data_IF_344165093863
#
_entry.id   IF_344165093863
#
_cell.length_a   1.000
_cell.length_b   1.000
_cell.length_c   1.000
_cell.angle_alpha   90.00
_cell.angle_beta   90.00
_cell.angle_gamma   90.00
#
_symmetry.space_group_name_H-M   'P 1'
#
loop_
_entity.id
_entity.type
_entity.pdbx_description
1 polymer ?
#
# COMPACT_ATOMS: atom_id res chain seq x y z
N UNK A 1 3.08 2.03 -19.81
CA UNK A 1 1.94 3.24 -19.75
C UNK A 1 1.60 4.21 -19.33
N UNK A 2 1.89 5.77 -19.04
CA UNK A 2 2.53 6.47 -18.17
C UNK A 2 1.16 6.91 -17.63
N UNK A 3 1.33 8.19 -16.74
CA UNK A 3 -0.09 8.84 -16.04
C UNK A 3 -0.72 9.58 -17.05
N UNK A 4 -2.35 8.88 -16.90
CA UNK A 4 -3.52 9.96 -17.95
C UNK A 4 -2.90 11.23 -18.04
N UNK A 5 -2.24 12.43 -18.55
CA UNK A 5 -2.61 13.68 -18.75
C UNK A 5 -3.79 14.24 -18.64
N UNK A 6 -3.97 15.08 -17.59
CA UNK A 6 -5.29 15.68 -16.90
C UNK A 6 -4.94 17.48 -17.38
N UNK A 7 -4.07 17.43 -17.39
CA UNK A 7 -3.92 18.97 -17.72
C UNK A 7 -5.09 19.95 -18.80
N UNK A 8 -5.03 18.78 -19.53
CA UNK A 8 -6.14 18.89 -20.65
C UNK A 8 -7.45 18.67 -20.93
N UNK A 9 -8.05 17.75 -19.17
CA UNK A 9 -9.10 17.25 -18.82
C UNK A 9 -10.06 18.12 -18.07
N UNK A 10 -9.40 19.23 -17.45
CA UNK A 10 -10.27 20.47 -17.17
C UNK A 10 -9.40 21.76 -17.41
N UNK A 11 -10.22 22.66 -16.94
CA UNK A 11 -10.14 23.83 -17.75
C UNK A 11 -9.05 25.03 -17.44
N UNK A 12 -8.75 24.61 -16.10
CA UNK A 12 -7.93 25.80 -15.22
C UNK A 12 -6.90 25.18 -14.62
N UNK A 13 -6.44 23.66 -14.80
CA UNK A 13 -5.26 22.91 -14.70
C UNK A 13 -3.97 23.91 -14.53
N UNK A 14 -3.32 24.03 -13.20
CA UNK A 14 -1.93 25.03 -13.25
C UNK A 14 -1.01 23.94 -13.29
N UNK A 15 -0.45 22.55 -13.00
CA UNK A 15 0.38 21.73 -12.52
C UNK A 15 -0.57 20.05 -12.46
N UNK A 16 0.23 19.39 -12.91
CA UNK A 16 -0.50 17.97 -12.42
C UNK A 16 0.82 17.61 -11.20
N UNK A 17 0.15 16.92 -10.27
CA UNK A 17 1.72 16.47 -9.31
C UNK A 17 1.07 14.47 -9.06
N UNK A 18 1.72 13.66 -9.54
CA UNK A 18 1.47 12.21 -9.75
C UNK A 18 1.61 11.58 -8.51
N UNK A 19 0.98 11.06 -7.63
CA UNK A 19 1.26 10.41 -6.37
C UNK A 19 1.16 8.70 -6.87
N UNK A 20 1.73 8.06 -6.20
CA UNK A 20 1.74 6.66 -5.92
C UNK A 20 2.15 5.85 -4.74
N UNK A 21 0.55 5.45 -4.80
CA UNK A 21 0.20 4.53 -3.11
C UNK A 21 0.94 3.34 -3.32
N UNK A 22 1.71 2.75 -2.66
CA UNK A 22 1.69 1.12 -2.63
C UNK A 22 0.90 0.30 -1.66
N UNK A 23 0.23 -0.04 -0.99
CA UNK A 23 -0.85 -0.45 -0.22
C UNK A 23 -0.81 -2.15 -0.02
N UNK A 24 0.14 -2.56 1.00
CA UNK A 24 0.25 -3.77 1.49
C UNK A 24 -1.00 -4.29 2.90
N UNK A 25 -0.41 -5.31 3.16
CA UNK A 25 -1.79 -5.96 3.76
C UNK A 25 -1.51 -5.95 5.22
N UNK A 26 -1.17 -4.91 5.84
CA UNK A 26 -1.38 -4.18 7.04
C UNK A 26 -2.27 -3.39 6.80
N UNK A 27 -3.15 -2.80 5.61
CA UNK A 27 -4.32 -1.79 5.39
C UNK A 27 -5.63 -3.41 6.00
N UNK A 28 -5.74 -4.07 5.50
CA UNK A 28 -6.80 -5.28 5.49
C UNK A 28 -6.31 -5.91 6.97
N UNK A 29 -5.42 -5.96 7.37
CA UNK A 29 -5.61 -6.33 8.80
C UNK A 29 -5.70 -4.56 9.92
N UNK A 30 -5.81 -4.19 9.59
CA UNK A 30 -5.97 -2.72 10.43
C UNK A 30 -7.51 -2.94 10.65
N UNK A 31 -8.14 -2.35 9.20
CA UNK A 31 -9.65 -2.21 8.56
C UNK A 31 -10.30 -3.54 9.50
N UNK A 32 -9.83 -5.21 8.93
CA UNK A 32 -10.86 -5.46 9.73
C UNK A 32 -10.43 -5.61 11.26
N UNK A 33 -9.53 -5.47 11.64
CA UNK A 33 -9.22 -5.31 13.73
C UNK A 33 -10.12 -4.20 14.13
N UNK A 34 -10.39 -3.43 13.26
CA UNK A 34 -10.73 -2.25 13.67
C UNK A 34 -12.47 -2.51 13.45
N UNK A 35 -12.70 -3.20 12.66
CA UNK A 35 -14.11 -3.64 12.74
C UNK A 35 -14.37 -4.80 13.54
N UNK A 36 -13.93 -5.25 14.02
CA UNK A 36 -13.30 -5.94 15.03
C UNK A 36 -14.03 -7.43 14.37
N UNK A 37 -13.46 -7.95 13.37
CA UNK A 37 -13.97 -8.97 12.34
C UNK A 37 -13.55 -10.48 13.33
N UNK A 38 -14.28 -11.19 12.92
CA UNK A 38 -13.60 -12.46 13.73
C UNK A 38 -12.18 -13.37 12.97
N UNK A 39 -12.17 -12.77 11.53
CA UNK A 39 -10.95 -13.38 10.78
C UNK A 39 -10.44 -12.21 10.30
N UNK A 40 -9.07 -12.04 9.86
CA UNK A 40 -8.20 -11.07 9.29
C UNK A 40 -7.43 -12.10 8.33
N UNK A 41 -6.41 -11.17 7.34
CA UNK A 41 -5.73 -11.52 6.03
C UNK A 41 -4.29 -12.16 6.47
N UNK A 42 -4.08 -12.41 7.58
CA UNK A 42 -2.61 -12.54 8.11
C UNK A 42 -2.38 -14.47 7.68
N UNK A 43 -1.25 -14.66 7.14
CA UNK A 43 -0.67 -15.59 6.78
C UNK A 43 -1.40 -17.04 7.61
N UNK A 44 -1.19 -16.50 9.41
CA UNK A 44 -1.37 -18.00 10.29
C UNK A 44 -2.86 -17.94 10.64
N UNK A 45 -3.45 -17.13 9.58
CA UNK A 45 -5.30 -17.64 9.98
C UNK A 45 -5.53 -18.14 8.58
N UNK A 46 -5.10 -17.97 7.80
CA UNK A 46 -5.01 -18.80 6.60
C UNK A 46 -4.27 -20.25 6.64
N UNK A 47 -3.29 -20.27 7.10
CA UNK A 47 -2.68 -21.31 7.63
C UNK A 47 -3.68 -22.22 8.57
N UNK A 48 -4.19 -21.68 9.81
CA UNK A 48 -5.43 -22.46 10.41
C UNK A 48 -6.37 -22.74 9.68
N UNK A 49 -6.80 -22.19 8.66
CA UNK A 49 -8.01 -22.71 7.93
C UNK A 49 -7.54 -23.54 6.95
N UNK A 50 -6.53 -23.57 6.48
CA UNK A 50 -6.50 -25.19 5.50
C UNK A 50 -6.10 -26.46 6.73
N UNK A 51 -5.71 -26.46 7.76
CA UNK A 51 -5.82 -27.14 8.83
C UNK A 51 -7.26 -27.37 9.30
N UNK A 52 -8.20 -26.16 9.47
CA UNK A 52 -9.39 -26.90 9.81
C UNK A 52 -9.80 -27.69 8.84
N UNK A 53 -9.95 -27.20 7.46
CA UNK A 53 -10.49 -28.27 6.10
C UNK A 53 -9.88 -29.61 5.60
N UNK A 54 -9.43 -29.86 6.89
CA UNK A 54 -8.30 -31.03 6.73
C UNK A 54 -7.40 -31.56 5.04
N UNK A 55 -6.98 -29.74 4.90
CA UNK A 55 -6.11 -29.58 3.32
C UNK A 55 -5.39 -30.91 3.65
N UNK A 56 -4.69 -31.23 1.92
CA UNK A 56 -3.97 -31.99 1.90
C UNK A 56 -2.47 -32.14 2.14
N UNK A 57 -2.39 -33.45 4.03
CA UNK A 57 -0.84 -33.10 4.28
C UNK A 57 -0.21 -33.49 3.25
N UNK A 58 0.09 -33.89 2.52
CA UNK A 58 0.51 -34.09 0.70
C UNK A 58 1.30 -32.50 0.43
N UNK A 59 0.92 -31.65 0.31
CA UNK A 59 1.12 -30.51 -0.34
C UNK A 59 2.54 -30.04 0.55
N UNK A 60 3.57 -29.63 -0.51
CA UNK A 60 4.52 -29.51 -0.60
C UNK A 60 4.35 -27.51 0.48
N UNK A 61 3.60 -27.18 -0.16
CA UNK A 61 3.42 -25.57 0.70
C UNK A 61 2.84 -25.75 1.77
N UNK A 62 2.23 -26.36 2.58
CA UNK A 62 1.43 -26.67 3.94
C UNK A 62 2.66 -27.15 4.62
N UNK A 63 3.38 -27.69 3.80
CA UNK A 63 4.55 -28.20 4.72
C UNK A 63 5.36 -27.56 5.24
N UNK A 64 6.00 -26.36 4.03
CA UNK A 64 6.82 -25.30 4.46
C UNK A 64 6.21 -24.32 5.63
N UNK A 65 4.70 -24.03 4.97
CA UNK A 65 3.76 -23.31 6.18
C UNK A 65 4.09 -23.54 7.41
N UNK A 66 3.85 -25.49 7.91
CA UNK A 66 4.30 -25.83 9.42
C UNK A 66 5.64 -24.92 9.53
N UNK A 67 6.61 -25.26 8.73
CA UNK A 67 8.01 -25.46 9.57
C UNK A 67 7.73 -23.53 9.79
N UNK A 68 7.52 -23.28 9.05
CA UNK A 68 7.31 -21.52 8.93
C UNK A 68 7.22 -21.07 10.57
N UNK A 69 5.62 -21.91 10.36
CA UNK A 69 5.51 -20.99 12.16
C UNK A 69 5.53 -21.87 13.36
N UNK A 70 6.59 -23.14 12.93
CA UNK A 70 7.29 -23.34 14.44
C UNK A 70 8.00 -22.91 14.55
N UNK A 71 8.62 -21.82 13.62
CA UNK A 71 9.82 -21.08 13.73
C UNK A 71 9.61 -19.67 13.99
N UNK A 72 8.45 -19.40 14.34
CA UNK A 72 7.39 -18.23 14.46
C UNK A 72 7.72 -17.00 13.43
N UNK A 73 7.36 -17.48 12.04
CA UNK A 73 7.11 -16.40 11.07
C UNK A 73 5.78 -15.74 10.94
N UNK A 74 5.19 -14.55 10.96
CA UNK A 74 4.07 -14.00 11.03
C UNK A 74 4.04 -13.59 9.40
N UNK A 75 4.75 -13.47 8.79
CA UNK A 75 5.01 -12.13 7.35
C UNK A 75 4.48 -13.25 5.98
N UNK A 76 3.44 -12.97 5.32
CA UNK A 76 3.02 -13.20 3.84
C UNK A 76 4.33 -13.40 2.95
N UNK A 77 5.41 -12.76 3.48
CA UNK A 77 6.73 -12.44 2.63
C UNK A 77 7.54 -13.69 2.57
N UNK A 78 7.90 -13.56 4.08
CA UNK A 78 8.17 -15.25 4.62
C UNK A 78 7.77 -16.53 3.87
N UNK A 79 5.99 -16.83 3.54
CA UNK A 79 5.79 -17.77 3.10
C UNK A 79 5.91 -17.84 1.55
N UNK A 80 6.40 -16.86 0.81
CA UNK A 80 6.60 -16.12 -0.45
C UNK A 80 8.02 -17.05 -0.93
N UNK A 81 8.58 -16.58 -0.11
CA UNK A 81 10.02 -16.92 0.15
C UNK A 81 10.26 -18.49 0.30
N UNK A 82 9.83 -18.92 1.09
CA UNK A 82 9.67 -20.16 0.98
C UNK A 82 8.93 -21.35 0.02
N UNK A 83 8.13 -20.67 -0.76
CA UNK A 83 7.76 -21.39 -1.73
C UNK A 83 8.95 -21.31 -2.80
N UNK A 84 9.35 -19.67 -2.99
CA UNK A 84 10.70 -19.95 -4.01
C UNK A 84 11.44 -20.90 -3.53
N UNK A 85 12.18 -20.90 -2.37
CA UNK A 85 12.80 -22.36 -1.97
C UNK A 85 12.39 -23.20 -2.27
N UNK A 86 11.50 -23.87 -2.19
CA UNK A 86 10.65 -24.80 -3.36
C UNK A 86 10.95 -25.10 -4.20
N UNK A 87 11.23 -24.46 -5.26
CA UNK A 87 11.65 -24.27 -6.54
C UNK A 87 12.87 -24.54 -6.98
N UNK A 88 13.75 -23.86 -5.65
CA UNK A 88 15.28 -24.27 -5.77
C UNK A 88 15.84 -25.12 -5.60
N UNK A 89 15.09 -26.42 -4.66
CA UNK A 89 15.95 -27.35 -4.45
C UNK A 89 15.45 -28.88 -5.61
N UNK A 90 16.87 -29.26 -5.12
CA UNK A 90 17.11 -30.61 -6.34
C UNK A 90 16.54 -31.37 -5.91
N UNK A 91 15.51 -32.00 -7.03
CA UNK A 91 14.42 -32.61 -6.87
C UNK A 91 13.25 -33.22 -6.77
N UNK A 92 12.92 -31.24 -6.64
CA UNK A 92 11.45 -30.95 -6.64
C UNK A 92 11.14 -30.95 -8.07
N UNK A 93 9.96 -31.54 -9.27
CA UNK A 93 9.69 -31.14 -10.10
C UNK A 93 8.78 -29.98 -10.36
N UNK A 94 9.07 -28.96 -10.88
CA UNK A 94 8.31 -28.14 -11.47
C UNK A 94 6.51 -28.35 -11.33
N UNK A 95 6.69 -28.68 -12.04
CA UNK A 95 4.84 -29.56 -12.16
C UNK A 95 4.30 -29.65 -10.78
N UNK A 96 4.70 -30.55 -9.95
CA UNK A 96 4.51 -31.03 -8.62
C UNK A 96 4.19 -29.37 -7.52
N UNK A 97 5.13 -28.30 -7.48
CA UNK A 97 5.36 -27.28 -7.06
C UNK A 97 4.21 -26.50 -7.85
N UNK A 98 4.13 -26.10 -8.85
CA UNK A 98 2.74 -25.27 -9.70
C UNK A 98 1.17 -26.14 -9.74
N UNK A 99 1.12 -27.91 -9.09
CA UNK A 99 -0.13 -28.21 -9.01
C UNK A 99 -0.33 -27.97 -7.38
N UNK A 100 0.70 -28.08 -6.76
CA UNK A 100 0.30 -27.54 -5.26
C UNK A 100 0.03 -26.42 -4.67
N UNK A 101 0.95 -25.42 -5.90
CA UNK A 101 0.40 -23.80 -5.58
C UNK A 101 -0.94 -23.52 -6.23
N UNK A 102 -1.53 -24.38 -7.12
CA UNK A 102 -2.86 -24.23 -7.57
C UNK A 102 -4.06 -24.02 -6.67
N UNK A 103 -3.28 -25.62 -6.10
CA UNK A 103 -4.27 -26.00 -5.32
C UNK A 103 -4.45 -25.13 -3.70
N UNK A 104 -3.48 -24.89 -2.83
CA UNK A 104 -3.52 -23.58 -1.70
C UNK A 104 -4.36 -22.35 -2.82
N UNK A 105 -3.65 -21.53 -4.18
CA UNK A 105 -4.54 -20.81 -4.24
C UNK A 105 -5.80 -21.19 -4.59
N UNK A 106 -6.52 -21.96 -4.32
CA UNK A 106 -8.02 -22.24 -4.44
C UNK A 106 -8.63 -22.17 -3.27
N UNK A 107 -8.27 -22.68 -2.34
CA UNK A 107 -8.45 -22.89 -0.99
C UNK A 107 -8.05 -21.14 -0.06
N UNK A 108 -7.04 -20.84 -0.60
CA UNK A 108 -6.73 -19.30 -0.71
C UNK A 108 -8.11 -18.51 -1.12
N UNK A 109 -8.54 -18.42 -2.11
CA UNK A 109 -9.87 -17.82 -2.72
C UNK A 109 -11.02 -18.02 -2.08
N UNK A 110 -11.26 -19.52 -1.70
CA UNK A 110 -12.49 -19.34 -0.51
C UNK A 110 -12.24 -18.86 1.06
N UNK A 111 -11.09 -18.94 1.47
CA UNK A 111 -10.54 -18.07 2.79
C UNK A 111 -11.02 -16.47 2.28
N UNK A 112 -10.61 -15.80 1.44
CA UNK A 112 -10.92 -14.67 1.27
C UNK A 112 -12.86 -14.00 1.08
N UNK A 113 -13.15 -14.76 0.53
CA UNK A 113 -14.53 -15.03 0.67
C UNK A 113 -15.32 -15.06 1.77
N UNK A 114 -14.70 -15.33 2.43
CA UNK A 114 -15.04 -15.62 4.22
C UNK A 114 -14.42 -14.60 5.07
N UNK A 115 -13.35 -13.83 4.54
CA UNK A 115 -12.66 -13.00 5.31
C UNK A 115 -13.41 -11.61 5.18
N UNK A 116 -13.38 -11.19 3.46
CA UNK A 116 -14.09 -10.03 3.20
C UNK A 116 -15.35 -10.41 2.40
N UNK A 117 -16.32 -10.27 3.30
CA UNK A 117 -17.92 -10.70 2.76
C UNK A 117 -18.09 -8.88 2.62
N UNK A 118 -19.22 -9.25 1.71
CA UNK A 118 -20.48 -8.15 1.60
C UNK A 118 -20.59 -7.12 2.84
N UNK A 119 -20.53 -8.02 3.76
CA UNK A 119 -21.17 -6.88 5.42
C UNK A 119 -19.75 -5.79 5.91
N UNK A 120 -18.95 -7.09 5.37
CA UNK A 120 -17.73 -6.22 5.78
C UNK A 120 -17.23 -5.52 5.20
N UNK A 121 -17.24 -4.94 3.99
CA UNK A 121 -17.22 -3.64 2.56
C UNK A 121 -17.68 -2.74 2.55
N UNK A 122 -19.58 -3.59 2.99
CA UNK A 122 -20.72 -2.32 3.19
C UNK A 122 -20.47 -1.50 4.41
N UNK A 123 -19.97 -2.59 5.59
CA UNK A 123 -19.65 -1.48 7.00
C UNK A 123 -18.25 -0.51 6.78
N UNK A 124 -17.46 -1.23 6.33
CA UNK A 124 -15.89 -0.27 6.26
C UNK A 124 -16.54 0.82 5.47
N UNK A 125 -16.95 0.88 3.68
CA UNK A 125 -17.63 1.73 3.32
C UNK A 125 -18.50 3.02 3.95
N UNK A 126 -19.53 2.11 4.76
CA UNK A 126 -20.12 3.21 5.55
C UNK A 126 -19.47 3.94 6.59
N UNK A 127 -18.39 3.48 7.54
CA UNK A 127 -17.60 4.24 8.22
C UNK A 127 -16.77 5.05 7.34
N UNK A 128 -16.30 4.60 6.02
CA UNK A 128 -14.93 5.75 5.66
C UNK A 128 -15.99 6.95 5.21
N UNK A 129 -17.42 6.83 4.38
CA UNK A 129 -18.33 7.75 4.47
C UNK A 129 -18.90 8.84 5.96
N UNK A 130 -19.03 8.01 6.87
CA UNK A 130 -19.56 8.82 7.75
C UNK A 130 -18.21 9.33 8.86
N UNK A 131 -16.94 9.28 8.56
CA UNK A 131 -16.07 9.67 9.36
C UNK A 131 -15.26 10.61 8.26
N UNK A 132 -15.06 10.37 7.30
CA UNK A 132 -14.22 11.51 5.80
C UNK A 132 -13.29 11.14 5.98
N UNK A 133 -12.92 9.26 5.58
CA UNK A 133 -11.61 8.83 5.83
C UNK A 133 -10.98 8.87 4.54
N UNK A 134 -11.49 8.52 3.86
CA UNK A 134 -11.15 8.50 2.13
C UNK A 134 -10.54 9.88 1.51
N UNK A 135 -11.83 11.02 2.20
CA UNK A 135 -11.21 12.32 1.97
C UNK A 135 -10.10 12.93 3.06
N UNK A 136 -10.52 12.65 3.99
CA UNK A 136 -9.00 12.95 4.73
C UNK A 136 -7.66 12.26 4.36
N UNK A 137 -7.62 11.35 3.96
CA UNK A 137 -6.22 10.51 3.48
C UNK A 137 -5.62 11.54 2.46
N UNK A 138 -6.88 11.68 1.18
CA UNK A 138 -6.84 12.22 -0.21
C UNK A 138 -6.22 13.88 0.37
N UNK A 139 -6.77 14.51 1.42
CA UNK A 139 -6.40 16.12 1.14
C UNK A 139 -5.53 16.20 2.95
N UNK A 140 -5.56 15.70 3.38
CA UNK A 140 -4.83 16.09 4.67
C UNK A 140 -3.57 15.03 4.95
N UNK A 141 -2.89 14.28 4.21
CA UNK A 141 -1.72 13.13 4.63
C UNK A 141 -0.42 14.30 4.73
N UNK A 142 -0.26 15.21 4.51
CA UNK A 142 0.84 15.52 4.69
C UNK A 142 0.42 16.20 6.39
N UNK A 143 -0.25 16.35 7.18
CA UNK A 143 -0.49 16.33 8.37
C UNK A 143 -0.02 15.25 9.11
N UNK A 144 0.83 13.97 9.01
CA UNK A 144 1.17 12.93 9.46
C UNK A 144 2.58 13.09 9.83
N UNK A 145 3.04 13.94 8.80
CA UNK A 145 4.14 14.74 9.39
C UNK A 145 4.78 15.29 10.70
N UNK A 146 5.03 14.60 11.78
CA UNK A 146 5.09 15.46 12.94
C UNK A 146 6.11 16.44 13.70
N UNK A 147 7.41 15.93 12.80
CA UNK A 147 8.43 17.09 13.20
C UNK A 147 8.73 17.72 11.90
N UNK A 148 8.50 19.17 12.48
CA UNK A 148 8.42 20.32 11.57
C UNK A 148 9.97 20.31 10.83
N UNK A 149 11.29 19.96 11.10
CA UNK A 149 12.46 19.88 10.32
C UNK A 149 12.23 18.97 8.73
N UNK A 150 11.33 17.53 9.40
CA UNK A 150 11.54 16.92 8.28
C UNK A 150 10.34 17.58 7.24
N UNK A 151 9.38 17.93 7.66
CA UNK A 151 8.45 18.59 7.01
C UNK A 151 9.13 19.60 6.14
N UNK A 152 9.56 20.57 6.47
CA UNK A 152 10.85 21.53 5.50
C UNK A 152 11.99 21.40 4.84
N UNK A 153 12.20 20.09 4.93
CA UNK A 153 13.18 19.31 4.01
C UNK A 153 12.22 18.53 2.87
N UNK A 154 11.31 18.78 2.56
CA UNK A 154 10.03 18.11 1.71
C UNK A 154 10.41 19.25 0.66
N UNK A 155 10.02 19.07 -0.64
CA UNK A 155 9.99 20.10 -1.64
C UNK A 155 8.57 19.75 -2.99
N UNK A 156 8.11 18.82 -2.34
CA UNK A 156 6.66 18.27 -2.96
C UNK A 156 5.68 19.51 -2.28
N UNK A 157 5.34 19.78 -0.68
CA UNK A 157 4.35 20.76 -0.31
C UNK A 157 4.99 22.20 -0.75
N UNK A 158 6.21 22.56 -1.50
CA UNK A 158 6.29 23.82 -1.69
C UNK A 158 6.39 23.90 -2.74
N UNK A 159 6.02 22.87 -4.05
CA UNK A 159 5.64 23.07 -5.42
C UNK A 159 4.40 23.26 -5.19
N UNK A 160 3.39 22.96 -4.73
CA UNK A 160 2.05 23.44 -4.74
C UNK A 160 1.66 24.43 -4.72
N UNK A 161 0.08 24.54 -5.54
CA UNK A 161 -0.38 25.85 -5.82
C UNK A 161 -1.75 25.23 -5.77
N UNK A 162 -2.62 26.56 -6.01
CA UNK A 162 -4.25 26.72 -5.73
C UNK A 162 -4.15 25.94 -7.69
N UNK A 163 -5.42 25.24 -7.60
CA UNK A 163 -5.67 24.80 -9.17
C UNK A 163 -4.43 23.44 -9.90
N UNK A 164 -4.21 23.16 -9.34
CA UNK A 164 -3.35 21.76 -9.15
C UNK A 164 -4.16 20.60 -8.82
N UNK A 165 -3.86 19.27 -10.00
CA UNK A 165 -4.40 18.22 -10.31
C UNK A 165 -3.74 17.23 -9.18
N UNK A 166 -3.82 16.46 -8.05
CA UNK A 166 -3.62 15.08 -7.80
C UNK A 166 -3.87 14.17 -8.09
N UNK A 167 -3.17 13.27 -8.98
CA UNK A 167 -2.98 12.34 -9.79
C UNK A 167 -2.48 10.57 -8.61
N UNK A 168 -3.64 10.16 -8.26
CA UNK A 168 -3.53 9.54 -7.06
C UNK A 168 -3.22 7.93 -7.66
N UNK A 169 -2.15 7.84 -8.28
CA UNK A 169 -2.50 6.01 -8.75
C UNK A 169 -2.30 4.56 -7.24
N UNK A 170 -2.86 3.79 -6.83
CA UNK A 170 -2.92 2.99 -5.75
C UNK A 170 -2.59 1.56 -6.52
N UNK A 171 -1.49 1.23 -5.92
CA UNK A 171 -0.89 -0.16 -5.99
C UNK A 171 -1.58 -1.00 -4.97
N UNK A 172 -2.78 -1.97 -5.14
CA UNK A 172 -2.89 -2.43 -3.91
C UNK A 172 -2.55 -3.47 -4.14
N UNK A 173 -1.48 -4.12 -3.33
CA UNK A 173 -0.87 -5.68 -3.47
C UNK A 173 -1.29 -6.64 -2.85
N UNK A 174 -2.46 -6.15 -2.62
CA UNK A 174 -3.71 -7.25 -1.35
C UNK A 174 -4.57 -7.76 -2.50
N UNK A 175 -5.19 -8.75 -2.42
CA UNK A 175 -5.95 -9.55 -2.78
C UNK A 175 -7.38 -9.26 -2.50
N UNK A 176 -7.60 -8.91 -1.48
CA UNK A 176 -9.30 -7.97 -1.14
C UNK A 176 -9.41 -6.63 -2.03
N UNK A 177 -11.03 -6.22 -2.15
CA UNK A 177 -10.89 -5.01 -2.20
C UNK A 177 -12.01 -4.17 -1.30
N UNK A 178 -11.01 -3.99 -0.11
CA UNK A 178 -11.36 -3.43 1.26
C UNK A 178 -11.00 -2.01 0.92
N UNK A 179 -9.52 -2.28 0.54
CA UNK A 179 -8.97 -0.42 -0.10
C UNK A 179 -9.80 0.15 -1.10
N UNK A 180 -10.39 -0.43 -1.67
CA UNK A 180 -11.14 -0.19 -3.18
C UNK A 180 -12.33 0.23 -2.38
N UNK A 181 -12.68 -0.53 -1.67
CA UNK A 181 -14.24 0.60 -1.06
C UNK A 181 -14.85 1.46 0.21
N UNK A 182 -12.56 1.78 0.41
CA UNK A 182 -12.56 2.72 1.52
C UNK A 182 -11.87 3.82 0.89
N UNK A 183 -11.43 3.82 -0.46
CA UNK A 183 -11.03 5.48 -1.14
C UNK A 183 -11.72 5.61 -2.14
N UNK A 184 -13.08 4.59 -2.71
CA UNK A 184 -14.11 5.32 -3.48
C UNK A 184 -14.94 6.76 -3.12
N UNK A 185 -14.53 7.34 -4.24
CA UNK A 185 -14.99 8.57 -4.57
C UNK A 185 -16.62 8.65 -4.72
N UNK A 186 -17.65 8.01 -3.67
CA UNK A 186 -18.99 8.11 -3.76
C UNK A 186 -19.82 9.23 -4.01
N UNK A 187 -20.89 9.25 -4.67
CA UNK A 187 -21.85 10.56 -4.27
C UNK A 187 -21.80 11.44 -3.39
N UNK A 188 -21.56 10.73 -1.83
CA UNK A 188 -22.40 11.29 -0.53
C UNK A 188 -21.00 12.03 -0.34
N UNK A 189 -19.91 11.47 -0.18
CA UNK A 189 -18.38 12.17 0.19
C UNK A 189 -17.88 12.89 -1.08
N UNK A 190 -17.76 12.96 -2.50
CA UNK A 190 -17.50 13.58 -3.66
C UNK A 190 -18.47 14.19 -4.30
N UNK A 191 -18.56 15.70 -4.75
CA UNK A 191 -18.78 16.01 -5.60
C UNK A 191 -18.00 16.10 -6.60
N UNK A 192 -17.88 16.07 -8.05
CA UNK A 192 -16.69 16.64 -8.99
C UNK A 192 -17.39 18.08 -9.45
N UNK A 193 -18.47 18.69 -8.69
CA UNK A 193 -18.43 20.24 -9.33
C UNK A 193 -19.51 21.24 -7.99
N UNK A 194 -18.33 20.92 -6.97
CA UNK A 194 -18.98 21.77 -5.58
C UNK A 194 -18.52 22.99 -6.10
N UNK A 195 -18.43 23.90 -7.13
CA UNK A 195 -17.84 25.07 -6.92
C UNK A 195 -19.08 25.66 -7.95
N UNK A 196 -19.18 27.11 -7.69
CA UNK A 196 -20.52 27.73 -8.27
C UNK A 196 -19.17 28.13 -9.33
N UNK A 197 -18.40 28.71 -9.68
CA UNK A 197 -17.86 29.30 -10.71
C UNK A 197 -16.29 28.40 -11.03
N UNK A 198 -15.60 27.35 -10.60
CA UNK A 198 -14.88 26.36 -10.78
C UNK A 198 -15.04 25.02 -10.95
N UNK A 199 -14.43 24.33 -11.81
CA UNK A 199 -14.33 23.09 -12.51
C UNK A 199 -13.59 22.06 -11.46
N UNK A 200 -13.28 22.84 -10.44
CA UNK A 200 -12.30 22.19 -9.32
C UNK A 200 -13.20 21.33 -8.38
N UNK A 201 -12.25 20.27 -7.66
CA UNK A 201 -13.21 19.30 -6.99
C UNK A 201 -12.91 18.98 -5.30
N UNK A 202 -12.22 19.56 -5.15
CA UNK A 202 -11.66 19.39 -3.61
C UNK A 202 -10.67 20.38 -2.99
N UNK A 203 -10.97 20.84 -1.71
CA UNK A 203 -9.98 21.65 -0.92
C UNK A 203 -8.70 20.71 -0.34
N UNK A 204 -7.75 21.09 -0.89
CA UNK A 204 -6.48 20.12 -0.29
C UNK A 204 -5.84 21.16 0.78
N UNK A 205 -4.67 20.70 1.78
CA UNK A 205 -4.58 21.35 2.95
C UNK A 205 -2.71 21.12 2.95
N UNK A 206 -1.83 21.56 2.36
CA UNK A 206 -0.83 22.04 2.16
C UNK A 206 -0.27 21.51 3.65
N UNK A 207 -0.46 22.26 4.50
CA UNK A 207 0.51 22.59 5.69
C UNK A 207 -0.75 22.19 6.53
N UNK A 208 -1.51 21.17 7.19
CA UNK A 208 -2.07 20.95 8.29
C UNK A 208 -2.40 21.27 9.74
N UNK A 209 -0.96 20.83 9.81
CA UNK A 209 -0.33 21.09 11.49
C UNK A 209 0.25 22.58 11.71
N UNK A 210 0.79 23.19 10.27
CA UNK A 210 0.79 24.57 10.63
C UNK A 210 2.53 24.80 10.77
N UNK A 211 3.33 23.87 10.37
CA UNK A 211 5.14 23.70 10.51
C UNK A 211 5.13 25.38 10.16
N UNK A 212 6.47 26.05 10.66
CA UNK A 212 6.99 26.70 10.40
C UNK A 212 8.07 26.52 10.15
N UNK A 213 9.34 27.07 9.01
CA UNK A 213 8.99 28.44 8.53
C UNK A 213 7.96 27.85 6.74
N UNK A 214 7.02 27.01 7.04
CA UNK A 214 6.64 26.38 5.58
C UNK A 214 5.56 28.02 4.63
N UNK A 215 5.96 27.64 3.76
CA UNK A 215 4.79 28.59 2.35
C UNK A 215 3.42 28.95 3.14
N UNK A 216 2.98 27.97 3.15
CA UNK A 216 1.34 28.31 3.86
C UNK A 216 1.57 27.85 5.36
N UNK A 217 -0.05 28.42 5.92
CA UNK A 217 -0.41 28.64 7.39
C UNK A 217 -1.32 27.60 7.66
N UNK A 218 -1.62 26.97 9.23
CA UNK A 218 -2.32 25.81 9.36
C UNK A 218 -3.70 25.75 8.62
N UNK A 219 -4.34 26.71 8.41
CA UNK A 219 -5.71 26.28 8.24
C UNK A 219 -5.61 27.19 6.37
N UNK A 220 -4.90 27.08 6.02
CA UNK A 220 -4.62 27.46 4.27
C UNK A 220 -5.28 26.19 3.67
N UNK A 221 -6.03 26.38 2.25
CA UNK A 221 -6.88 25.46 1.90
C UNK A 221 -6.53 25.68 0.15
N UNK A 222 -5.93 24.71 -0.02
CA UNK A 222 -5.83 24.94 -1.65
C UNK A 222 -7.13 24.50 -2.46
N UNK A 223 -8.13 25.00 -3.29
CA UNK A 223 -8.66 24.65 -4.25
C UNK A 223 -8.22 23.97 -5.85
N UNK A 224 -8.24 22.64 -5.14
CA UNK A 224 -7.83 21.72 -6.73
C UNK A 224 -8.77 20.65 -7.48
N UNK A 225 -8.07 19.63 -8.31
CA UNK A 225 -8.65 18.89 -8.68
C UNK A 225 -8.10 17.34 -7.95
N UNK A 226 -8.79 16.49 -8.09
CA UNK A 226 -8.81 15.14 -7.30
C UNK A 226 -9.11 14.09 -9.15
N UNK A 227 -8.02 13.25 -9.25
CA UNK A 227 -8.46 11.99 -9.67
C UNK A 227 -8.12 10.96 -8.80
N UNK A 228 -8.22 9.52 -8.77
CA UNK A 228 -7.67 8.32 -8.23
C UNK A 228 -8.20 6.99 -8.94
N UNK A 229 -7.29 6.01 -8.66
CA UNK A 229 -7.13 4.62 -9.69
C UNK A 229 -6.90 3.62 -8.86
N UNK A 230 -7.06 2.74 -8.78
CA UNK A 230 -6.89 1.48 -7.99
C UNK A 230 -6.69 0.50 -8.91
N UNK A 231 -5.26 -0.03 -8.55
CA UNK A 231 -4.77 -1.51 -9.53
C UNK A 231 -4.03 -2.44 -8.49
N UNK A 232 -4.64 -3.61 -9.26
CA UNK A 232 -4.09 -4.94 -8.53
C UNK A 232 -3.40 -6.12 -9.34
N UNK A 233 -1.71 -5.47 -8.91
CA UNK A 233 -1.28 -6.44 -9.91
C UNK A 233 -0.97 -7.71 -9.36
N UNK A 234 -1.18 -7.88 -7.72
CA UNK A 234 -1.43 -9.80 -7.53
C UNK A 234 -2.55 -10.28 -8.11
N UNK A 235 -3.46 -9.45 -8.54
CA UNK A 235 -5.15 -10.23 -8.96
C UNK A 235 -6.01 -9.73 -7.90
N UNK A 236 -7.40 -10.07 -8.02
CA UNK A 236 -8.37 -9.91 -6.95
C UNK A 236 -9.25 -11.19 -5.97
N UNK A 237 -9.70 -10.92 -5.10
CA UNK A 237 -10.55 -12.28 -4.54
C UNK A 237 -11.51 -12.73 -5.37
N UNK A 238 -12.33 -11.95 -6.36
CA UNK A 238 -13.26 -12.53 -7.13
C UNK A 238 -13.45 -12.89 -8.04
N UNK A 239 -11.89 -12.90 -8.64
CA UNK A 239 -11.49 -13.61 -10.04
C UNK A 239 -10.08 -14.74 -9.70
N UNK A 240 -10.39 -15.61 -8.64
CA UNK A 240 -9.40 -16.73 -8.45
C UNK A 240 -8.35 -16.57 -9.29
N UNK A 241 -8.53 -16.91 -10.42
CA UNK A 241 -7.24 -17.13 -11.77
C UNK A 241 -6.64 -16.36 -11.48
N UNK A 242 -6.88 -14.99 -11.07
CA UNK A 242 -5.86 -13.71 -11.41
C UNK A 242 -4.65 -13.85 -10.04
N UNK A 243 -5.17 -15.11 -8.70
CA UNK A 243 -4.15 -14.88 -7.49
C UNK A 243 -2.90 -15.01 -7.73
N UNK A 244 -1.98 -14.05 -8.28
CA UNK A 244 -0.59 -14.31 -7.83
C UNK A 244 0.24 -14.49 -6.67
N UNK A 245 0.68 -15.77 -6.69
CA UNK A 245 1.40 -16.48 -5.63
C UNK A 245 2.51 -16.24 -6.34
N UNK A 246 3.96 -16.22 -5.49
CA UNK A 246 5.01 -16.43 -6.44
C UNK A 246 6.25 -15.89 -6.01
N UNK A 247 7.31 -15.68 -6.44
CA UNK A 247 8.36 -14.83 -6.08
C UNK A 247 8.99 -13.21 -6.90
N UNK A 248 9.75 -12.54 -6.68
CA UNK A 248 10.30 -11.60 -7.25
C UNK A 248 11.00 -11.87 -8.52
N UNK A 249 12.05 -12.80 -7.99
CA UNK A 249 12.97 -13.02 -9.38
C UNK A 249 13.48 -14.81 -9.12
N UNK A 250 13.55 -15.49 -10.01
CA UNK A 250 13.73 -16.38 -10.11
C UNK A 250 14.81 -16.94 -11.01
N UNK A 251 15.66 -18.14 -11.49
CA UNK A 251 16.04 -18.22 -12.51
C UNK A 251 15.77 -18.44 -13.72
N UNK A 252 16.12 -18.47 -14.83
CA UNK A 252 15.43 -18.51 -16.14
C UNK A 252 14.19 -19.35 -16.42
N UNK A 253 14.69 -21.19 -15.69
CA UNK A 253 13.73 -21.99 -15.47
C UNK A 253 12.09 -21.84 -14.72
N UNK A 254 12.67 -20.91 -13.82
CA UNK A 254 11.29 -20.95 -12.64
C UNK A 254 10.93 -18.89 -13.02
N UNK A 255 10.94 -18.56 -14.46
CA UNK A 255 10.39 -17.10 -15.11
C UNK A 255 9.07 -17.41 -14.42
N UNK A 256 7.87 -18.38 -15.14
CA UNK A 256 6.94 -18.71 -14.80
C UNK A 256 6.28 -18.89 -13.35
N UNK A 257 6.93 -18.83 -12.59
CA UNK A 257 6.57 -18.67 -11.24
C UNK A 257 6.80 -16.93 -10.29
N UNK A 258 7.26 -16.03 -11.25
CA UNK A 258 7.62 -14.66 -11.20
C UNK A 258 6.57 -13.81 -11.27
N UNK A 259 6.04 -13.18 -10.34
CA UNK A 259 5.33 -12.13 -9.97
C UNK A 259 5.39 -11.18 -10.99
N UNK A 260 6.45 -10.53 -11.41
CA UNK A 260 6.73 -9.54 -12.21
C UNK A 260 6.16 -9.80 -13.73
N UNK A 261 6.85 -11.23 -13.72
CA UNK A 261 6.38 -11.43 -15.42
C UNK A 261 5.05 -11.72 -15.28
N UNK A 262 4.25 -12.34 -14.47
CA UNK A 262 2.90 -12.38 -15.03
C UNK A 262 1.84 -10.97 -14.99
N UNK A 263 2.30 -10.60 -13.66
CA UNK A 263 1.70 -9.09 -13.80
C UNK A 263 1.59 -7.83 -14.57
N UNK A 264 3.26 -8.46 -15.55
CA UNK A 264 3.78 -7.33 -16.59
C UNK A 264 4.26 -6.03 -16.08
N UNK A 265 4.94 -5.95 -14.75
CA UNK A 265 4.90 -5.11 -14.21
C UNK A 265 6.20 -3.84 -15.06
N UNK A 266 6.68 -4.41 -15.54
CA UNK A 266 7.52 -3.16 -16.79
C UNK A 266 6.58 -2.75 -17.48
N UNK A 267 6.02 -3.36 -18.44
CA UNK A 267 5.41 -3.06 -19.25
C UNK A 267 4.20 -2.02 -18.99
N UNK A 268 3.21 -2.80 -17.99
CA UNK A 268 2.23 -1.97 -17.58
C UNK A 268 2.53 -0.59 -16.27
N UNK A 269 3.65 -0.91 -15.60
CA UNK A 269 3.92 0.32 -14.70
C UNK A 269 5.10 1.12 -14.36
N UNK A 270 5.96 0.43 -15.31
CA UNK A 270 7.31 1.07 -15.41
C UNK A 270 7.58 2.76 -15.67
N UNK A 271 6.74 2.67 -16.65
CA UNK A 271 6.63 4.25 -16.90
C UNK A 271 6.19 5.18 -16.14
N UNK A 272 5.37 4.32 -14.84
CA UNK A 272 4.46 5.31 -13.88
C UNK A 272 5.61 5.75 -13.23
N UNK A 273 6.96 5.33 -12.66
CA UNK A 273 7.69 5.98 -11.83
C UNK A 273 8.34 6.83 -12.23
N UNK A 274 8.92 7.24 -13.79
CA UNK A 274 9.30 8.27 -14.38
C UNK A 274 8.76 9.55 -14.01
N UNK A 275 7.37 9.45 -13.93
CA UNK A 275 6.82 10.49 -13.69
C UNK A 275 5.73 10.90 -12.74
N UNK A 276 6.09 9.88 -11.68
CA UNK A 276 5.44 10.11 -10.59
C UNK A 276 6.65 10.74 -9.41
N UNK A 277 5.83 12.21 -8.37
CA UNK A 277 6.53 12.99 -7.49
C UNK A 277 6.66 12.59 -6.08
N UNK A 278 5.71 11.71 -6.11
CA UNK A 278 5.32 11.36 -4.36
C UNK A 278 5.14 9.59 -4.44
N UNK A 279 5.71 9.19 -3.69
CA UNK A 279 5.64 7.73 -3.73
C UNK A 279 5.03 7.40 -1.78
N UNK A 280 4.39 6.88 -1.89
CA UNK A 280 3.63 6.17 -0.28
C UNK A 280 3.56 5.27 -0.21
N UNK A 281 4.64 4.68 0.91
CA UNK A 281 4.06 3.10 0.73
C UNK A 281 3.32 2.79 2.23
N UNK A 282 2.56 1.97 2.25
CA UNK A 282 1.60 1.62 3.42
C UNK A 282 1.00 0.79 3.85
N UNK A 283 0.96 -0.61 5.03
CA UNK A 283 1.14 -1.56 5.13
C UNK A 283 1.52 -2.91 4.78
N UNK A 284 2.97 -2.16 3.76
CA UNK A 284 3.43 -3.73 2.92
C UNK A 284 4.77 -4.46 3.73
N UNK A 285 4.85 -5.32 3.91
CA UNK A 285 6.31 -5.93 4.35
C UNK A 285 7.17 -5.62 3.47
N UNK A 286 8.39 -5.43 3.92
CA UNK A 286 9.47 -4.53 2.82
C UNK A 286 10.17 -5.97 2.31
N UNK A 287 9.40 -6.99 2.37
CA UNK A 287 9.77 -8.23 1.87
C UNK A 287 10.59 -8.62 0.43
N UNK A 288 11.57 -9.43 0.48
CA UNK A 288 12.08 -9.43 -1.04
C UNK A 288 10.87 -10.00 -2.49
N UNK A 289 9.71 -10.30 -2.19
CA UNK A 289 9.32 -10.61 -2.67
C UNK A 289 8.22 -10.05 -3.68
N UNK A 290 8.36 -8.70 -3.27
CA UNK A 290 8.05 -7.46 -3.77
C UNK A 290 9.23 -6.02 -4.43
N UNK A 291 10.27 -7.12 -4.43
CA UNK A 291 11.63 -6.75 -4.59
C UNK A 291 11.52 -5.30 -5.64
N UNK A 292 10.89 -5.83 -7.01
CA UNK A 292 10.86 -5.04 -8.57
C UNK A 292 10.33 -3.38 -7.94
N UNK A 293 9.17 -3.23 -6.79
CA UNK A 293 8.78 -2.11 -6.38
C UNK A 293 9.62 -1.26 -6.31
N UNK A 294 10.24 -2.17 -4.77
CA UNK A 294 10.97 -1.11 -4.27
C UNK A 294 12.24 -0.72 -4.69
N UNK A 295 12.79 -1.73 -5.65
CA UNK A 295 13.89 -1.31 -7.03
C UNK A 295 13.70 0.31 -7.33
N UNK A 296 12.60 -0.24 -8.08
CA UNK A 296 11.83 0.78 -8.90
C UNK A 296 11.81 2.04 -8.27
N UNK A 297 11.04 2.40 -6.77
CA UNK A 297 11.50 3.37 -6.57
C UNK A 297 12.40 4.24 -5.66
N UNK A 298 13.82 3.13 -5.72
CA UNK A 298 14.66 3.66 -5.36
C UNK A 298 15.58 4.18 -6.12
N UNK A 299 15.41 4.06 -7.07
CA UNK A 299 15.63 4.20 -8.55
C UNK A 299 15.28 5.45 -9.16
N UNK A 300 13.99 5.76 -9.15
CA UNK A 300 12.97 6.99 -9.16
C UNK A 300 13.89 8.33 -8.28
N UNK A 301 13.56 7.73 -6.93
CA UNK A 301 14.60 8.71 -5.60
C UNK A 301 15.78 9.09 -6.63
N UNK A 302 16.88 8.00 -6.75
CA UNK A 302 18.00 8.50 -7.13
C UNK A 302 18.27 9.21 -8.07
N UNK A 303 17.21 9.27 -9.48
CA UNK A 303 17.19 9.71 -10.54
C UNK A 303 16.68 10.75 -10.89
N UNK A 304 15.57 11.28 -10.17
CA UNK A 304 14.98 12.32 -10.55
C UNK A 304 15.24 13.34 -9.07
N UNK A 305 15.23 14.32 -9.57
CA UNK A 305 15.33 15.57 -7.85
C UNK A 305 13.71 15.22 -7.26
N UNK A 306 12.65 15.66 -8.07
CA UNK A 306 11.67 15.94 -7.61
C UNK A 306 10.74 14.50 -6.74
N UNK A 307 11.34 13.33 -6.61
CA UNK A 307 10.56 12.63 -6.50
C UNK A 307 10.81 11.89 -4.94
N UNK A 308 9.97 12.07 -4.20
CA UNK A 308 10.19 11.88 -2.65
C UNK A 308 9.21 10.70 -2.32
N UNK A 309 9.57 9.87 -1.07
CA UNK A 309 8.58 9.01 -0.29
C UNK A 309 8.20 9.24 1.09
N UNK A 310 7.40 8.81 1.19
CA UNK A 310 6.60 8.50 2.49
C UNK A 310 6.72 7.48 2.65
N UNK A 311 7.18 6.80 3.80
CA UNK A 311 7.04 5.31 4.63
C UNK A 311 5.96 5.18 5.58
N UNK A 312 4.98 4.62 5.68
CA UNK A 312 4.44 4.57 6.80
C UNK A 312 5.12 3.29 7.69
N UNK A 313 5.22 3.07 8.56
CA UNK A 313 5.40 2.00 9.71
C UNK A 313 4.31 1.70 10.71
N UNK A 314 4.09 0.72 10.44
CA UNK A 314 3.47 0.63 12.30
C UNK A 314 4.45 -0.41 13.38
N UNK A 315 4.27 0.40 14.90
CA UNK A 315 5.26 -0.03 15.65
C UNK A 315 4.25 -1.45 15.90
N UNK A 316 5.27 -2.51 16.35
CA UNK A 316 5.16 -3.27 17.07
C UNK A 316 5.19 -3.07 18.45
N UNK A 317 4.10 -3.35 19.63
CA UNK A 317 4.12 -3.41 21.08
C UNK A 317 5.60 -4.10 21.39
N UNK A 318 6.59 -4.64 20.33
CA UNK A 318 7.61 -5.35 20.90
C UNK A 318 8.67 -4.50 20.31
N UNK A 319 8.31 -3.40 19.42
CA UNK A 319 9.33 -2.86 18.69
C UNK A 319 9.93 -0.94 19.55
N UNK A 320 9.89 -1.43 20.44
CA UNK A 320 10.01 -0.07 21.71
C UNK A 320 11.01 1.08 21.08
N UNK A 321 12.35 0.54 20.61
CA UNK A 321 13.44 0.98 20.12
C UNK A 321 12.98 1.37 18.53
N UNK A 322 12.49 0.98 17.98
CA UNK A 322 12.51 1.64 16.17
C UNK A 322 12.04 2.89 15.85
N UNK A 323 13.18 3.58 15.38
CA UNK A 323 13.11 4.58 15.10
C UNK A 323 13.17 4.86 13.26
N UNK A 324 13.00 6.38 13.06
CA UNK A 324 13.02 6.40 11.10
C UNK A 324 13.95 5.62 10.32
N UNK A 325 15.44 5.61 11.01
CA UNK A 325 16.82 5.35 10.49
C UNK A 325 16.63 4.38 10.44
N UNK A 326 16.02 3.47 11.12
CA UNK A 326 15.86 2.10 11.21
C UNK A 326 15.16 1.61 10.33
N UNK A 327 14.09 2.02 9.73
CA UNK A 327 12.87 1.83 8.75
C UNK A 327 13.84 2.31 7.60
N UNK A 328 14.50 3.19 7.25
CA UNK A 328 15.09 3.73 6.01
C UNK A 328 15.95 2.61 6.08
N UNK A 329 16.59 2.01 6.54
CA UNK A 329 17.68 0.83 6.47
C UNK A 329 17.27 -0.16 6.04
N UNK A 330 15.65 -0.23 6.79
CA UNK A 330 14.77 -2.19 5.84
C UNK A 330 14.53 -2.17 4.81
N UNK A 331 13.75 -0.97 4.42
CA UNK A 331 13.36 -0.13 2.71
C UNK A 331 15.03 -0.52 1.95
N UNK A 332 16.30 0.26 2.41
CA UNK A 332 17.42 -0.12 1.98
C UNK A 332 17.86 -1.66 1.75
N UNK A 333 17.88 -2.32 2.81
CA UNK A 333 17.57 -4.10 2.77
C UNK A 333 16.65 -4.43 1.63
N UNK A 334 15.59 -4.21 1.44
CA UNK A 334 14.56 -4.64 1.01
C UNK A 334 14.87 -4.72 -0.74
N UNK A 335 15.08 -3.28 -1.01
CA UNK A 335 15.80 -2.78 -2.25
C UNK A 335 16.82 -3.95 -2.84
N UNK A 336 18.08 -4.30 -2.10
CA UNK A 336 19.02 -5.28 -2.33
C UNK A 336 19.94 -4.46 -2.88
N UNK A 337 21.17 -5.19 -3.19
CA UNK A 337 22.24 -4.69 -3.96
C UNK A 337 22.41 -3.77 -5.48
N UNK A 338 23.23 -3.02 -5.53
CA UNK A 338 23.14 -2.79 -7.02
C UNK A 338 22.11 -1.38 -7.71
N UNK A 339 21.50 -0.80 -7.01
CA UNK A 339 20.62 -0.11 -7.24
C UNK A 339 21.51 1.57 -7.44
N UNK A 340 22.31 1.74 -6.56
CA UNK A 340 22.25 3.01 -6.29
C UNK A 340 23.82 2.87 -4.91
N UNK A 341 24.72 3.73 -5.51
CA UNK A 341 25.80 3.50 -4.32
C UNK A 341 25.65 3.63 -3.03
N UNK A 342 25.31 5.15 -3.14
CA UNK A 342 24.83 6.19 -1.73
C UNK A 342 23.23 5.84 -1.50
N UNK A 343 22.31 4.95 -1.46
CA UNK A 343 21.33 4.91 -1.60
C UNK A 343 20.88 5.23 0.04
N UNK A 344 21.42 4.67 1.34
CA UNK A 344 21.21 5.40 2.32
C UNK A 344 20.93 7.12 2.65
N UNK A 345 22.14 7.80 1.69
CA UNK A 345 21.91 9.54 2.06
C UNK A 345 20.67 9.64 0.64
N UNK A 346 20.41 8.74 -0.15
CA UNK A 346 19.36 9.52 -0.79
C UNK A 346 17.76 9.15 -0.39
N UNK A 347 18.22 8.23 0.38
CA UNK A 347 16.96 7.85 1.71
C UNK A 347 16.94 8.83 2.87
N UNK A 348 18.04 9.45 3.26
CA UNK A 348 17.73 10.65 4.36
C UNK A 348 17.60 11.35 3.57
N UNK A 349 17.86 12.33 2.69
CA UNK A 349 17.13 13.14 2.43
C UNK A 349 15.82 13.29 1.61
N UNK A 350 15.21 12.24 0.98
CA UNK A 350 13.77 12.00 0.20
C UNK A 350 13.31 11.34 0.68
N UNK A 351 13.32 10.41 1.77
CA UNK A 351 12.23 9.39 2.56
C UNK A 351 12.30 9.93 3.76
N UNK A 352 10.54 10.49 4.25
CA UNK A 352 10.23 10.44 5.67
C UNK A 352 9.54 9.52 5.80
N UNK A 353 9.82 8.97 7.21
CA UNK A 353 8.97 7.96 7.99
C UNK A 353 7.86 8.34 9.04
N UNK A 354 6.99 8.02 8.63
CA UNK A 354 5.75 8.27 9.51
C UNK A 354 5.41 6.90 10.18
N UNK A 355 6.22 7.23 11.59
CA UNK A 355 5.86 5.99 12.73
C UNK A 355 4.33 5.85 13.36
N UNK A 356 3.78 4.94 13.04
CA UNK A 356 2.25 5.18 14.09
C UNK A 356 2.10 3.69 14.95
N UNK A 357 0.98 3.77 15.54
CA UNK A 357 0.76 2.48 16.70
C UNK A 357 -1.16 2.87 16.47
N UNK A 358 -1.52 2.14 17.29
CA UNK A 358 -3.13 1.96 17.28
C UNK A 358 -3.68 2.82 17.66
N UNK A 359 -2.88 4.18 18.58
CA UNK A 359 -3.52 5.24 19.52
C UNK A 359 -2.81 6.69 18.23
N UNK A 360 -1.92 6.44 17.40
CA UNK A 360 -1.80 7.35 17.10
C UNK A 360 -2.53 8.35 16.14
N UNK A 361 -3.04 9.37 16.33
CA UNK A 361 -3.90 10.35 15.43
C UNK A 361 -2.75 10.67 14.05
N UNK A 362 -3.74 9.74 12.75
CA UNK A 362 -3.22 9.99 11.62
C UNK A 362 -4.15 9.77 10.60
N UNK A 363 -3.54 10.87 9.73
CA UNK A 363 -5.06 10.89 8.40
C UNK A 363 -5.14 10.22 7.33
N UNK A 364 -3.63 9.93 7.04
CA UNK A 364 -3.65 8.54 5.67
C UNK A 364 -4.03 7.37 5.93
N UNK A 365 -5.06 6.44 5.06
CA UNK A 365 -5.88 5.22 5.28
C UNK A 365 -6.00 5.01 6.73
N UNK A 366 -6.46 5.79 7.55
CA UNK A 366 -6.97 5.45 8.99
C UNK A 366 -8.38 5.08 8.96
N UNK A 367 -8.52 3.57 9.76
CA UNK A 367 -9.75 3.20 10.40
C UNK A 367 -10.05 3.44 11.30
N UNK A 368 -9.22 3.86 12.35
CA UNK A 368 -9.69 3.69 13.79
C UNK A 368 -10.98 5.19 14.00
N UNK A 369 -11.90 4.86 14.34
CA UNK A 369 -13.03 5.35 15.10
C UNK A 369 -12.43 6.33 16.53
N UNK A 370 -11.61 7.60 16.59
CA UNK A 370 -11.52 7.53 17.68
C UNK A 370 -12.23 7.55 19.10
N UNK A 371 -12.32 7.37 20.22
CA UNK A 371 -12.93 7.53 21.30
C UNK A 371 -14.16 8.06 22.00
N UNK A 372 -14.69 8.59 20.40
CA UNK A 372 -16.12 9.49 20.64
C UNK A 372 -17.57 9.12 19.62
N UNK A 373 -17.41 7.20 18.96
CA UNK A 373 -18.01 7.06 18.38
C UNK A 373 -19.08 6.28 18.53
N UNK A 374 -18.70 5.40 20.10
CA UNK A 374 -19.22 4.57 21.09
C UNK A 374 -20.03 5.56 22.12
N UNK A 375 -20.59 6.86 22.40
CA UNK A 375 -21.28 7.36 23.10
C UNK A 375 -22.57 8.02 22.34
N UNK A 376 -22.74 7.71 21.23
CA UNK A 376 -24.05 8.40 20.97
C UNK A 376 -25.27 7.73 20.57
N UNK A 377 -25.75 6.82 21.31
CA UNK A 377 -26.47 5.82 21.50
C UNK A 377 -26.68 4.83 22.27
N UNK A 378 -26.21 5.87 24.43
CA UNK A 378 -27.32 5.83 25.45
C UNK A 378 -27.69 6.55 26.09
#
# INVERSE_FOLDING_TARGET
MGYKDLTEAFSAVRRQHNIMAIVGNGFDIQALSDLKSPADTRYVSFFHYLKYRHFDDGNSILKEMESLQHSGAEDWSDVEAAIGNLVGKRGTSLQVVTRDLKAVQTEFSSFLDGVSTPEVLSQLGSLSVANEWAMSSFTEFLGDIRDPDDYSRMDFPVRLDIGDVFNFQFINLNYTTLLDDYVYLDQVQFDPHPFVHSDRNMNFWPNPRGHAPAKEKKNFRMVSYLVSDVVHPHGVQYVPRSLLFGIDSADAYASKLTKPYWAQNEVKYGDLFNETELFIIFGCSLGATDRWWWRSIAKALAERDEAELLLYWRRSPRDTQLDESAVRSKFSDAVGPGVHPDLATVLEQKARVVLYDDGSERRWLNTSTGPGADDADR
#
